data_IF_714121029780
#
_entry.id   IF_714121029780
#
_cell.length_a   1.000
_cell.length_b   1.000
_cell.length_c   1.000
_cell.angle_alpha   90.00
_cell.angle_beta   90.00
_cell.angle_gamma   90.00
#
_symmetry.space_group_name_H-M   'P 1'
#
loop_
_entity.id
_entity.type
_entity.pdbx_description
1 polymer ?
#
# COMPACT_ATOMS: atom_id res chain seq x y z
N UNK A 1 -10.63 0.04 -1.89
CA UNK A 1 -11.27 -1.04 -2.00
C UNK A 1 -10.27 -2.29 -0.95
N UNK A 2 -8.78 -2.45 -1.31
CA UNK A 2 -8.22 -3.48 -0.66
C UNK A 2 -7.73 -3.50 0.50
N UNK A 3 -7.72 -2.27 1.33
CA UNK A 3 -7.26 -2.18 2.51
C UNK A 3 -9.05 -2.62 3.23
N UNK A 4 -10.01 -2.42 2.96
CA UNK A 4 -11.11 -2.87 3.63
C UNK A 4 -11.05 -4.19 2.92
N UNK A 5 -10.88 -4.86 1.69
CA UNK A 5 -11.14 -5.93 1.68
C UNK A 5 -9.97 -7.06 2.69
N UNK A 6 -8.90 -6.22 2.80
CA UNK A 6 -7.60 -6.79 4.02
C UNK A 6 -8.39 -7.12 5.24
N UNK A 7 -8.69 -5.92 5.45
CA UNK A 7 -9.60 -5.73 7.08
C UNK A 7 -10.92 -6.73 7.05
N UNK A 8 -11.82 -6.97 6.25
CA UNK A 8 -12.96 -8.14 6.19
C UNK A 8 -12.40 -9.37 6.22
N UNK A 9 -11.20 -9.68 5.46
CA UNK A 9 -10.43 -10.32 5.60
C UNK A 9 -9.87 -11.29 6.75
N UNK A 10 -9.65 -9.90 7.72
CA UNK A 10 -9.62 -10.25 9.44
C UNK A 10 -10.44 -10.56 9.78
N UNK A 11 -11.70 -9.94 9.59
CA UNK A 11 -12.91 -10.30 10.38
C UNK A 11 -13.32 -11.94 9.74
N UNK A 12 -13.19 -12.52 8.73
CA UNK A 12 -13.59 -13.75 8.57
C UNK A 12 -12.51 -14.47 9.38
N UNK A 13 -11.22 -14.17 9.58
CA UNK A 13 -10.09 -15.07 10.48
C UNK A 13 -10.74 -15.10 11.98
N UNK A 14 -11.78 -13.90 12.19
CA UNK A 14 -11.99 -13.75 13.67
C UNK A 14 -13.01 -14.78 14.29
N UNK A 15 -13.61 -15.13 13.33
CA UNK A 15 -14.86 -16.18 13.31
C UNK A 15 -14.87 -17.06 12.99
N UNK A 16 -13.25 -17.39 12.54
CA UNK A 16 -12.47 -18.79 13.02
C UNK A 16 -12.33 -19.21 14.32
N UNK A 17 -13.42 -20.58 14.66
CA UNK A 17 -12.62 -21.18 15.65
C UNK A 17 -11.15 -21.92 15.97
N UNK A 18 -11.05 -22.42 14.86
CA UNK A 18 -9.17 -22.96 14.50
C UNK A 18 -8.00 -21.47 14.70
N UNK A 19 -8.58 -20.42 14.64
CA UNK A 19 -7.65 -19.31 14.43
C UNK A 19 -7.29 -18.77 15.91
N UNK A 20 -6.12 -18.25 16.41
CA UNK A 20 -6.00 -17.67 17.35
C UNK A 20 -5.08 -16.26 17.01
N UNK A 21 -7.04 -15.56 17.42
CA UNK A 21 -7.19 -13.89 16.76
C UNK A 21 -6.08 -13.46 17.75
N UNK A 22 -4.96 -13.74 18.81
CA UNK A 22 -3.84 -13.02 19.41
C UNK A 22 -2.24 -13.19 18.42
N UNK A 23 -2.97 -14.46 17.12
CA UNK A 23 -1.83 -14.25 16.20
C UNK A 23 -1.51 -14.44 14.69
N UNK A 24 -2.28 -13.11 14.80
CA UNK A 24 -2.85 -13.03 13.04
C UNK A 24 -1.59 -11.77 12.29
N UNK A 25 -1.06 -12.51 11.33
CA UNK A 25 -0.21 -11.17 10.54
C UNK A 25 -0.49 -10.97 9.28
N UNK A 26 0.33 -9.84 8.70
CA UNK A 26 -0.56 -9.59 7.30
C UNK A 26 0.87 -9.19 6.58
N UNK A 27 1.07 -9.73 5.44
CA UNK A 27 2.08 -9.70 4.49
C UNK A 27 1.78 -9.80 3.08
N UNK A 28 2.47 -9.19 2.33
CA UNK A 28 2.17 -9.35 0.96
C UNK A 28 3.42 -8.21 -0.09
N UNK A 29 3.80 -8.31 -1.29
CA UNK A 29 4.68 -7.96 -2.16
C UNK A 29 4.41 -6.93 -3.49
N UNK A 30 5.13 -5.68 -3.41
CA UNK A 30 5.35 -5.21 -4.18
C UNK A 30 3.34 -4.06 -3.79
N UNK A 31 2.40 -4.08 -4.92
CA UNK A 31 0.92 -3.66 -4.87
C UNK A 31 0.53 -4.81 -3.38
N UNK A 32 0.86 -5.65 -3.15
CA UNK A 32 0.45 -6.32 -2.01
C UNK A 32 1.06 -5.94 -0.47
N UNK A 33 2.21 -5.58 -0.56
CA UNK A 33 2.91 -4.71 0.54
C UNK A 33 2.52 -3.69 0.86
N UNK A 34 2.25 -2.90 -0.17
CA UNK A 34 1.27 -1.01 0.12
C UNK A 34 0.04 -1.27 0.72
N UNK A 35 -0.30 -2.59 0.69
CA UNK A 35 -1.92 -2.69 1.46
C UNK A 35 -1.41 -3.59 2.60
N UNK A 36 -0.32 -4.25 2.57
CA UNK A 36 -0.14 -4.62 3.83
C UNK A 36 0.54 -3.23 5.07
N UNK A 37 1.48 -2.39 4.50
CA UNK A 37 1.65 -1.34 5.34
C UNK A 37 -0.04 -0.19 5.87
N UNK A 38 -0.61 -0.65 5.02
CA UNK A 38 -1.99 0.69 4.89
C UNK A 38 -2.76 -0.07 6.38
N UNK A 39 -2.73 -2.04 5.95
CA UNK A 39 -4.03 -2.70 7.28
C UNK A 39 -3.44 -2.41 8.19
N UNK A 40 -1.83 -2.70 8.15
CA UNK A 40 -1.22 -2.55 9.57
C UNK A 40 -1.45 -1.24 10.27
N UNK A 41 -1.62 -0.24 9.99
CA UNK A 41 -1.75 1.11 10.67
C UNK A 41 -3.06 1.29 10.65
N UNK A 42 -4.07 0.94 10.22
CA UNK A 42 -5.40 1.17 10.72
C UNK A 42 -6.27 0.66 11.21
N UNK A 43 -5.85 -1.32 11.12
CA UNK A 43 -6.33 -2.42 12.22
C UNK A 43 -5.52 -3.06 13.07
N UNK A 44 -6.03 -2.71 14.57
CA UNK A 44 -4.78 -3.34 15.65
C UNK A 44 -4.95 -4.46 16.00
N UNK A 45 -5.97 -5.45 15.08
CA UNK A 45 -6.23 -6.63 15.11
C UNK A 45 -5.04 -7.18 14.70
N UNK A 46 -4.37 -7.01 13.76
CA UNK A 46 -2.86 -7.41 12.75
C UNK A 46 -1.63 -7.12 13.57
N UNK A 47 -1.37 -7.90 14.40
CA UNK A 47 -0.30 -8.45 15.03
C UNK A 47 1.14 -8.10 14.73
N UNK A 48 1.16 -8.60 13.67
CA UNK A 48 2.52 -8.60 12.98
C UNK A 48 2.35 -8.04 11.39
N UNK A 49 3.05 -7.09 11.19
CA UNK A 49 3.46 -6.92 9.40
C UNK A 49 4.45 -6.59 8.64
N UNK A 50 4.89 -6.91 7.77
CA UNK A 50 5.80 -7.52 6.61
C UNK A 50 5.66 -6.92 5.56
N UNK A 51 5.45 -5.94 5.25
CA UNK A 51 5.54 -5.32 3.37
C UNK A 51 6.90 -5.58 2.89
N UNK A 52 6.83 -6.48 1.91
CA UNK A 52 7.91 -6.74 0.74
C UNK A 52 8.11 -6.23 -0.28
N UNK A 53 9.33 -5.65 -0.64
CA UNK A 53 9.68 -5.13 -2.17
C UNK A 53 8.62 -4.16 -2.33
N UNK A 54 8.38 -3.07 -1.43
CA UNK A 54 7.13 -2.24 -1.35
C UNK A 54 7.08 -0.95 -0.50
N UNK A 55 7.76 -0.99 0.34
CA UNK A 55 8.78 0.52 1.14
C UNK A 55 9.14 1.32 0.49
N UNK A 56 8.87 2.89 0.55
CA UNK A 56 9.57 3.62 -0.57
C UNK A 56 8.95 5.48 0.23
N UNK A 57 8.92 6.38 -0.26
CA UNK A 57 8.77 7.81 0.16
C UNK A 57 7.85 7.82 -0.54
N UNK A 58 6.32 8.81 -0.39
CA UNK A 58 5.60 9.28 -1.33
C UNK A 58 6.17 10.18 -2.01
N UNK A 59 6.88 11.43 -1.42
CA UNK A 59 8.28 12.19 -1.99
C UNK A 59 8.97 12.08 -3.44
N UNK A 60 9.15 10.47 -3.18
CA UNK A 60 10.19 9.41 -4.03
C UNK A 60 9.19 9.66 -5.31
N UNK A 61 8.09 8.66 -5.01
CA UNK A 61 6.71 8.70 -5.90
C UNK A 61 6.58 10.36 -6.73
N UNK A 62 6.13 10.75 -6.25
CA UNK A 62 5.61 12.26 -6.68
C UNK A 62 6.80 13.25 -7.46
N UNK A 63 8.26 13.41 -7.09
CA UNK A 63 9.03 13.92 -7.60
C UNK A 63 9.47 12.82 -8.88
N UNK A 64 9.51 11.41 -9.08
CA UNK A 64 9.44 10.97 -9.97
C UNK A 64 8.64 10.29 -10.98
N UNK A 65 7.61 11.06 -11.05
CA UNK A 65 6.49 11.21 -12.12
C UNK A 65 6.06 9.41 -11.97
N UNK A 66 6.39 8.52 -11.09
CA UNK A 66 5.89 7.24 -10.93
C UNK A 66 4.85 6.34 -10.17
N UNK A 67 4.54 5.63 -10.73
CA UNK A 67 3.20 4.77 -9.97
C UNK A 67 2.16 5.25 -9.62
N UNK A 68 1.13 5.58 -10.45
CA UNK A 68 -0.27 6.32 -10.88
C UNK A 68 -1.16 5.04 -9.70
N UNK A 69 -0.58 4.12 -8.80
CA UNK A 69 -2.09 3.49 -8.17
C UNK A 69 -2.79 4.61 -7.16
N UNK A 70 -3.38 4.91 -7.92
CA UNK A 70 -4.17 6.01 -7.14
C UNK A 70 -5.02 5.11 -6.05
N UNK A 71 -5.47 4.13 -5.85
CA UNK A 71 -6.40 3.22 -5.17
C UNK A 71 -5.68 2.72 -3.75
N UNK A 72 -4.30 3.16 -4.10
CA UNK A 72 -3.28 2.30 -2.73
C UNK A 72 -2.46 3.96 -2.69
N UNK A 73 -3.39 4.94 -2.84
CA UNK A 73 -2.70 6.42 -2.46
C UNK A 73 -3.80 7.39 -2.15
N UNK A 74 -4.51 7.75 -1.58
CA UNK A 74 -5.67 8.42 -1.24
C UNK A 74 -5.15 9.99 -1.78
N UNK A 75 -5.98 10.47 -2.40
CA UNK A 75 -5.92 11.90 -2.67
C UNK A 75 -5.52 12.57 -1.46
N UNK A 76 -4.25 13.72 -1.26
CA UNK A 76 -3.95 14.35 0.00
C UNK A 76 -3.67 13.62 1.06
N UNK A 77 -3.57 12.07 1.16
CA UNK A 77 -2.65 11.55 2.35
C UNK A 77 -0.77 12.37 2.60
N UNK A 78 -0.68 12.15 1.50
CA UNK A 78 0.93 12.90 1.39
C UNK A 78 1.20 14.25 2.89
N UNK A 79 -0.13 15.07 2.86
CA UNK A 79 -0.02 16.58 4.00
C UNK A 79 -0.48 16.15 4.80
N UNK A 80 -0.89 14.44 5.47
CA UNK A 80 -1.03 14.39 6.67
C UNK A 80 -0.21 13.05 7.20
N UNK A 81 0.35 12.17 6.42
CA UNK A 81 1.40 11.05 6.68
C UNK A 81 2.08 10.82 5.76
N UNK A 82 3.51 10.27 5.67
CA UNK A 82 4.36 9.28 4.91
C UNK A 82 4.34 8.20 5.09
N UNK A 83 4.71 7.02 3.92
CA UNK A 83 4.98 5.61 4.58
C UNK A 83 5.62 5.77 6.32
N UNK A 84 6.69 6.51 5.97
CA UNK A 84 7.40 6.28 7.27
C UNK A 84 6.51 6.36 8.51
N UNK A 85 5.30 7.03 8.50
CA UNK A 85 4.15 7.06 9.17
C UNK A 85 3.59 6.28 9.33
N UNK A 86 3.12 5.67 8.86
CA UNK A 86 1.95 4.75 8.27
C UNK A 86 2.69 2.90 8.69
N UNK A 87 3.63 3.07 9.02
CA UNK A 87 4.80 2.20 9.50
C UNK A 87 4.77 2.13 11.10
N UNK A 88 5.10 3.68 11.55
CA UNK A 88 5.01 3.53 12.72
C UNK A 88 3.65 3.95 13.43
N UNK A 89 2.40 3.99 12.60
CA UNK A 89 0.97 3.84 13.53
C UNK A 89 0.89 2.36 14.13
N UNK A 90 1.70 1.33 13.07
CA UNK A 90 1.92 0.02 13.56
C UNK A 90 2.52 -0.23 15.14
N UNK A 91 3.25 0.56 15.35
CA UNK A 91 3.75 0.49 16.62
C UNK A 91 3.21 0.41 17.87
N UNK A 92 3.50 -0.17 19.07
CA UNK A 92 4.43 -0.86 19.45
C UNK A 92 4.73 -1.99 18.81
N UNK A 93 3.90 -2.77 17.72
CA UNK A 93 3.50 -4.09 17.66
C UNK A 93 4.90 -4.52 16.26
N UNK A 94 5.23 -5.79 16.10
CA UNK A 94 6.41 -6.24 15.05
C UNK A 94 5.96 -5.83 13.57
N UNK A 95 6.69 -5.40 13.51
CA UNK A 95 6.88 -5.00 12.08
C UNK A 95 8.59 -5.47 11.53
N UNK A 96 8.23 -5.68 10.33
CA UNK A 96 9.62 -6.26 9.30
C UNK A 96 9.45 -5.55 7.75
N UNK A 97 10.22 -5.09 7.48
CA UNK A 97 10.33 -3.80 6.26
C UNK A 97 11.52 -4.84 5.48
N UNK A 98 11.32 -5.76 4.55
CA UNK A 98 11.41 -6.25 3.43
C UNK A 98 12.13 -5.86 2.13
N UNK A 99 13.06 -5.01 1.60
CA UNK A 99 13.50 -4.22 0.86
C UNK A 99 13.90 -5.16 -0.86
N UNK A 100 13.69 -5.40 -1.59
CA UNK A 100 14.48 -6.19 -2.60
C UNK A 100 16.16 -5.29 -2.79
N UNK A 101 17.13 -6.12 -3.13
CA UNK A 101 18.63 -5.81 -3.94
C UNK A 101 18.54 -3.84 -4.19
N UNK A 102 19.61 -3.17 -3.94
CA UNK A 102 19.57 -2.43 -4.39
C UNK A 102 19.45 -2.22 -5.81
N UNK A 103 19.27 -0.74 -6.07
CA UNK A 103 19.71 -0.62 -8.03
C UNK A 103 18.70 -1.45 -8.93
N UNK A 104 17.99 -2.54 -8.23
CA UNK A 104 17.28 -3.82 -8.86
C UNK A 104 15.35 -3.49 -8.83
N UNK A 105 15.74 -2.19 -8.28
CA UNK A 105 13.88 -1.82 -8.08
C UNK A 105 13.77 -0.31 -7.81
N UNK A 106 15.01 0.56 -8.69
CA UNK A 106 15.01 1.48 -8.02
C UNK A 106 13.77 2.85 -9.05
N UNK A 107 13.38 1.75 -9.42
CA UNK A 107 12.03 2.57 -10.58
C UNK A 107 10.47 2.72 -9.46
N UNK A 108 10.44 1.91 -8.91
CA UNK A 108 9.27 1.59 -8.02
C UNK A 108 9.80 1.77 -6.27
N UNK A 109 10.53 1.11 -5.88
CA UNK A 109 11.09 1.05 -4.19
C UNK A 109 12.46 1.15 -4.45
N UNK A 110 13.30 2.22 -4.33
CA UNK A 110 14.37 2.43 -4.25
C UNK A 110 14.98 2.03 -2.93
N UNK A 111 15.46 1.22 -2.47
CA UNK A 111 16.34 0.91 -1.21
C UNK A 111 16.57 1.77 0.02
N UNK A 112 16.80 3.40 -0.51
CA UNK A 112 17.57 4.63 0.19
C UNK A 112 16.06 5.33 0.65
N UNK A 113 15.46 4.87 -0.37
CA UNK A 113 14.25 5.80 0.21
C UNK A 113 13.25 4.64 1.15
N UNK A 114 13.31 3.45 0.94
CA UNK A 114 12.54 2.41 2.04
C UNK A 114 13.34 2.87 3.06
N UNK A 115 14.73 2.77 3.36
CA UNK A 115 15.22 3.13 4.53
C UNK A 115 14.97 4.76 5.34
N UNK A 116 14.86 5.77 4.50
CA UNK A 116 14.24 6.69 5.22
C UNK A 116 12.76 6.75 5.95
N UNK A 117 11.58 5.81 4.86
CA UNK A 117 10.45 5.75 5.72
C UNK A 117 10.99 4.73 7.35
N UNK A 118 11.82 3.35 7.16
CA UNK A 118 11.75 3.03 8.25
C UNK A 118 12.96 3.50 9.21
N UNK A 119 13.89 4.07 8.93
CA UNK A 119 14.37 5.22 10.44
C UNK A 119 13.18 5.83 10.90
N UNK A 120 12.47 6.30 10.30
CA UNK A 120 11.01 7.30 10.96
C UNK A 120 10.80 6.63 11.96
N UNK A 121 10.34 5.63 10.84
CA UNK A 121 9.12 4.48 11.80
C UNK A 121 10.07 3.64 12.97
N UNK A 122 11.33 3.42 12.93
CA UNK A 122 11.88 2.77 13.81
C UNK A 122 12.51 3.78 15.09
N UNK A 123 12.07 5.48 14.87
CA UNK A 123 12.48 6.32 15.90
C UNK A 123 11.22 6.47 16.75
N UNK A 124 9.80 6.52 16.25
CA UNK A 124 8.78 6.40 16.79
C UNK A 124 9.12 4.95 17.78
N UNK A 125 8.78 3.48 17.15
CA UNK A 125 9.01 2.32 18.05
C UNK A 125 10.14 2.90 19.33
N UNK A 126 11.06 3.44 19.42
CA UNK A 126 12.15 3.84 20.62
C UNK A 126 10.92 4.97 21.79
N UNK A 127 10.63 5.31 20.75
CA UNK A 127 9.34 6.38 22.31
C UNK A 127 8.33 5.50 22.78
N UNK A 128 7.68 4.44 22.11
CA UNK A 128 6.60 3.83 22.98
C UNK A 128 6.48 2.15 23.04
N UNK A 129 7.61 1.70 22.59
CA UNK A 129 8.23 0.04 22.75
C UNK A 129 9.32 -0.25 22.46
N UNK A 130 9.85 -1.64 22.58
CA UNK A 130 11.26 -1.91 22.01
C UNK A 130 11.56 -1.98 20.80
N UNK A 131 12.70 -1.31 20.58
CA UNK A 131 13.27 -0.81 18.94
C UNK A 131 13.74 -2.06 18.26
N UNK A 132 13.73 -2.94 19.17
CA UNK A 132 13.54 -4.74 18.71
C UNK A 132 12.51 -5.53 17.66
N UNK A 133 11.58 -4.97 17.80
CA UNK A 133 10.15 -4.66 17.37
C UNK A 133 9.85 -4.55 16.22
N UNK A 134 11.20 -4.02 15.69
CA UNK A 134 11.41 -3.15 13.79
C UNK A 134 12.48 -3.52 13.11
N UNK A 135 12.39 -4.00 12.66
CA UNK A 135 13.87 -3.92 11.50
C UNK A 135 13.34 -3.64 10.00
N UNK A 136 14.77 -3.09 9.34
CA UNK A 136 14.72 -3.61 7.73
C UNK A 136 15.63 -4.40 7.52
N UNK A 137 15.30 -5.21 6.37
CA UNK A 137 16.49 -6.11 6.18
C UNK A 137 16.35 -6.12 4.06
N UNK A 138 17.72 -6.02 3.56
CA UNK A 138 17.87 -6.33 2.28
C UNK A 138 18.06 -7.42 1.78
N UNK A 139 17.14 -7.57 0.74
CA UNK A 139 17.37 -8.89 0.21
C UNK A 139 19.04 -8.91 -1.04
N UNK A 140 19.23 -10.04 -1.29
CA UNK A 140 20.48 -10.07 -2.10
C UNK A 140 19.74 -10.64 -3.46
N UNK A 141 18.67 -10.59 -3.59
CA UNK A 141 17.65 -10.95 -4.63
C UNK A 141 16.56 -9.63 -5.30
N UNK A 142 16.52 -9.55 -6.51
CA UNK A 142 15.47 -8.51 -7.28
C UNK A 142 14.26 -8.47 -6.59
N UNK A 143 12.91 -7.39 -7.59
CA UNK A 143 11.96 -7.83 -6.64
C UNK A 143 11.04 -9.14 -7.03
N UNK A 144 10.45 -9.43 -6.42
CA UNK A 144 9.36 -10.46 -6.13
C UNK A 144 9.25 -11.07 -4.50
N UNK A 145 9.31 -12.20 -4.05
CA UNK A 145 8.81 -13.30 -3.18
C UNK A 145 10.09 -14.71 -2.78
N UNK A 146 11.17 -14.07 -3.22
CA UNK A 146 12.30 -15.19 -3.55
C UNK A 146 12.55 -15.96 -2.03
N UNK A 147 12.83 -17.27 -1.96
CA UNK A 147 13.43 -17.79 -0.83
C UNK A 147 13.98 -17.02 0.51
N UNK A 148 14.95 -16.21 -0.43
CA UNK A 148 15.62 -15.43 0.64
C UNK A 148 14.85 -14.64 1.87
N UNK A 149 13.68 -14.25 0.82
CA UNK A 149 12.79 -13.09 1.60
C UNK A 149 11.67 -13.73 2.63
N UNK A 150 11.46 -14.74 1.74
CA UNK A 150 10.17 -16.28 2.73
C UNK A 150 11.08 -16.60 4.15
N UNK A 151 12.56 -16.59 3.51
CA UNK A 151 13.25 -17.12 5.39
C UNK A 151 13.23 -15.87 6.49
N UNK A 152 13.28 -14.48 6.11
CA UNK A 152 13.31 -13.98 6.99
C UNK A 152 11.49 -13.53 7.63
N UNK A 153 10.67 -13.56 6.61
CA UNK A 153 9.06 -13.94 6.96
C UNK A 153 8.99 -14.69 8.33
N UNK A 154 9.22 -15.93 7.65
CA UNK A 154 9.86 -17.34 8.54
C UNK A 154 9.89 -17.13 9.76
N UNK A 155 10.76 -16.30 10.06
CA UNK A 155 12.00 -15.71 11.32
C UNK A 155 11.31 -14.80 12.25
N UNK A 156 10.22 -14.32 11.42
CA UNK A 156 9.63 -13.03 11.84
C UNK A 156 8.28 -13.44 12.63
N UNK A 157 7.50 -14.15 11.81
CA UNK A 157 6.46 -15.01 12.24
C UNK A 157 6.58 -15.85 13.08
N UNK A 158 7.57 -16.75 13.54
CA UNK A 158 8.57 -17.88 14.30
C UNK A 158 8.84 -16.65 15.77
N UNK A 159 9.62 -15.68 15.58
CA UNK A 159 9.50 -14.94 16.68
C UNK A 159 8.33 -14.25 17.80
N UNK A 160 7.46 -13.99 17.01
CA UNK A 160 6.61 -12.92 17.34
C UNK A 160 5.13 -13.40 17.32
N UNK A 161 5.15 -14.20 16.19
CA UNK A 161 3.47 -15.47 16.31
C UNK A 161 4.17 -16.32 17.51
N UNK A 162 5.00 -16.62 17.47
CA UNK A 162 4.91 -17.92 18.49
C UNK A 162 3.93 -19.02 18.03
N UNK A 163 4.29 -19.38 16.90
CA UNK A 163 2.93 -21.12 16.14
C UNK A 163 2.94 -21.61 17.17
N UNK A 164 2.09 -22.33 17.99
CA UNK A 164 2.01 -23.51 18.39
C UNK A 164 3.44 -24.46 18.10
N UNK A 165 3.78 -24.74 16.96
CA UNK A 165 4.70 -25.44 15.92
C UNK A 165 5.62 -24.65 15.60
N UNK A 166 6.79 -24.00 15.95
CA UNK A 166 8.53 -24.25 15.24
C UNK A 166 8.53 -23.99 14.32
N UNK A 167 9.02 -23.73 12.83
CA UNK A 167 9.14 -24.22 11.96
C UNK A 167 10.89 -23.67 11.61
N UNK A 168 11.01 -21.84 12.68
CA UNK A 168 12.55 -21.67 12.48
C UNK A 168 12.07 -20.69 10.92
N UNK A 169 13.32 -21.32 9.82
CA UNK A 169 13.32 -20.29 8.59
C UNK A 169 12.63 -21.55 7.66
N UNK A 170 12.54 -22.96 8.14
CA UNK A 170 12.40 -23.85 6.96
C UNK A 170 11.33 -23.68 5.78
N UNK A 171 11.56 -23.34 4.71
CA UNK A 171 10.97 -23.37 3.18
C UNK A 171 10.77 -24.65 2.74
N UNK A 172 9.05 -24.31 2.78
CA UNK A 172 8.21 -26.29 2.49
C UNK A 172 8.63 -26.27 1.22
N UNK A 173 8.05 -27.71 0.88
CA UNK A 173 7.56 -28.12 -0.24
C UNK A 173 6.14 -27.45 -0.87
N UNK A 174 5.93 -26.68 -1.59
CA UNK A 174 4.83 -26.26 -2.29
C UNK A 174 4.09 -27.27 -3.57
N UNK A 175 2.75 -27.64 -2.97
CA UNK A 175 2.04 -28.72 -4.16
C UNK A 175 1.02 -27.13 -4.61
N UNK A 176 1.57 -26.68 -6.03
CA UNK A 176 1.26 -25.71 -6.80
C UNK A 176 -0.23 -26.21 -7.29
N UNK A 177 -1.68 -25.95 -6.28
CA UNK A 177 -2.80 -26.22 -7.01
C UNK A 177 -3.05 -25.65 -8.02
N UNK A 178 -3.84 -25.69 -8.86
CA UNK A 178 -4.34 -25.43 -10.27
C UNK A 178 -5.52 -24.21 -9.82
N UNK A 179 -5.50 -23.63 -10.46
CA UNK A 179 -6.39 -21.90 -10.33
C UNK A 179 -7.81 -22.30 -10.08
N UNK A 180 -8.56 -23.35 -10.27
CA UNK A 180 -9.95 -23.41 -10.74
C UNK A 180 -10.05 -24.07 -8.88
N UNK A 181 -9.11 -24.63 -8.08
CA UNK A 181 -9.23 -24.96 -6.85
C UNK A 181 -9.25 -24.09 -6.07
N UNK A 182 -8.66 -22.58 -6.16
CA UNK A 182 -8.59 -22.19 -5.55
C UNK A 182 -10.20 -21.04 -5.70
N UNK A 183 -11.01 -21.31 -6.70
CA UNK A 183 -12.42 -20.83 -6.56
C UNK A 183 -13.54 -20.98 -5.77
N UNK A 184 -13.92 -20.18 -5.13
CA UNK A 184 -14.99 -20.06 -3.89
C UNK A 184 -15.90 -20.53 -5.03
N UNK A 185 -16.19 -20.21 -6.39
CA UNK A 185 -17.39 -20.55 -6.93
C UNK A 185 -18.63 -19.69 -6.44
N UNK A 186 -18.47 -18.48 -6.45
CA UNK A 186 -19.23 -16.95 -5.65
C UNK A 186 -20.21 -16.78 -6.82
N UNK A 187 -19.76 -17.00 -8.17
CA UNK A 187 -21.08 -16.60 -9.07
C UNK A 187 -22.16 -17.39 -9.22
N UNK A 188 -21.65 -18.91 -8.51
CA UNK A 188 -22.76 -19.95 -8.74
C UNK A 188 -23.67 -19.95 -7.15
N UNK A 189 -22.99 -19.74 -6.27
CA UNK A 189 -23.79 -19.25 -5.25
C UNK A 189 -24.38 -17.99 -4.76
N UNK A 190 -24.46 -17.38 -5.49
CA UNK A 190 -24.84 -15.64 -5.34
C UNK A 190 -24.85 -15.25 -7.01
N UNK A 191 -25.36 -15.41 -7.91
CA UNK A 191 -25.78 -15.20 -9.36
C UNK A 191 -25.67 -13.65 -9.59
N UNK A 192 -26.19 -13.20 -8.74
CA UNK A 192 -26.49 -11.48 -8.88
C UNK A 192 -24.93 -10.67 -8.44
N UNK A 193 -24.11 -11.89 -7.60
CA UNK A 193 -22.77 -10.87 -7.11
C UNK A 193 -21.90 -10.58 -8.35
N UNK A 194 -22.05 -8.97 -7.99
CA UNK A 194 -21.13 -8.04 -9.21
C UNK A 194 -19.55 -8.42 -8.60
N UNK A 195 -19.13 -8.69 -9.88
CA UNK A 195 -17.63 -8.37 -10.00
C UNK A 195 -16.83 -6.91 -9.82
N UNK A 196 -15.72 -6.96 -9.30
CA UNK A 196 -15.11 -5.62 -9.85
C UNK A 196 -15.40 -5.33 -11.00
N UNK A 197 -14.37 -5.88 -11.79
CA UNK A 197 -15.49 -5.29 -13.37
C UNK A 197 -16.96 -5.08 -13.57
N UNK A 198 -18.14 -5.42 -12.89
CA UNK A 198 -19.23 -5.41 -13.36
C UNK A 198 -19.72 -3.69 -12.42
N UNK A 199 -19.10 -3.73 -10.96
CA UNK A 199 -18.93 -2.54 -10.55
C UNK A 199 -18.43 -1.52 -10.79
N UNK A 200 -16.99 -1.63 -11.44
CA UNK A 200 -16.45 -0.44 -12.18
C UNK A 200 -17.53 -0.19 -13.83
N UNK A 201 -17.85 -0.80 -14.40
CA UNK A 201 -18.69 -0.86 -15.95
C UNK A 201 -19.78 -0.18 -15.03
N UNK A 202 -20.44 -0.64 -14.32
CA UNK A 202 -21.57 0.51 -13.53
C UNK A 202 -20.97 2.03 -13.48
N UNK A 203 -19.85 1.62 -12.63
CA UNK A 203 -19.30 3.34 -11.98
C UNK A 203 -18.99 3.96 -13.36
N UNK A 204 -18.51 3.35 -14.07
CA UNK A 204 -18.14 4.34 -15.43
C UNK A 204 -19.07 4.45 -16.04
N UNK A 205 -20.16 3.80 -16.60
CA UNK A 205 -20.95 3.42 -17.30
C UNK A 205 -21.88 4.91 -17.42
N UNK A 206 -21.60 5.65 -16.39
CA UNK A 206 -22.16 7.13 -16.14
C UNK A 206 -21.69 8.34 -16.22
N UNK A 207 -19.83 7.61 -17.04
CA UNK A 207 -19.17 9.14 -17.38
C UNK A 207 -19.41 9.59 -18.45
N UNK A 208 -19.47 10.47 -18.98
CA UNK A 208 -19.70 11.75 -19.74
C UNK A 208 -18.51 11.03 -20.88
N UNK A 209 -19.05 10.21 -22.39
CA UNK A 209 -17.87 9.99 -23.18
C UNK A 209 -16.97 11.37 -23.76
N UNK A 210 -16.13 11.74 -23.70
CA UNK A 210 -15.27 12.61 -23.49
C UNK A 210 -14.06 12.01 -24.27
N UNK A 211 -13.64 12.32 -25.52
CA UNK A 211 -12.47 12.27 -26.08
C UNK A 211 -11.12 12.63 -25.34
N UNK A 212 -9.71 12.02 -25.00
CA UNK A 212 -8.71 12.57 -24.74
C UNK A 212 -8.71 14.51 -25.15
N UNK A 213 -8.66 14.73 -26.15
CA UNK A 213 -8.55 16.16 -26.28
C UNK A 213 -9.54 17.01 -26.18
N UNK A 214 -10.84 16.63 -25.77
CA UNK A 214 -11.99 17.07 -25.40
C UNK A 214 -11.77 17.54 -23.74
N UNK A 215 -11.36 16.28 -22.98
CA UNK A 215 -10.99 16.81 -21.50
C UNK A 215 -9.36 17.60 -21.62
N UNK A 216 -8.68 17.64 -22.50
CA UNK A 216 -7.54 18.00 -22.04
C UNK A 216 -8.14 19.69 -22.62
N UNK A 217 -9.13 20.15 -23.78
CA UNK A 217 -9.53 21.17 -23.85
C UNK A 217 -10.60 22.27 -23.03
N UNK A 218 -11.34 21.27 -22.11
CA UNK A 218 -12.28 21.85 -21.13
C UNK A 218 -12.13 20.40 -20.15
N UNK A 219 -11.36 20.54 -18.80
CA UNK A 219 -11.62 19.43 -18.12
C UNK A 219 -12.86 19.99 -16.84
N UNK A 220 -13.75 20.74 -17.04
CA UNK A 220 -14.44 20.92 -16.02
C UNK A 220 -15.50 20.17 -15.76
N UNK A 221 -16.04 19.57 -16.85
CA UNK A 221 -16.94 18.24 -16.76
C UNK A 221 -17.00 17.16 -16.30
N UNK A 222 -15.28 16.76 -16.28
CA UNK A 222 -15.09 15.63 -16.48
C UNK A 222 -14.56 16.07 -14.71
N UNK A 223 -14.62 16.95 -14.26
CA UNK A 223 -13.99 17.26 -13.05
C UNK A 223 -15.13 17.42 -12.06
N UNK A 224 -16.12 18.00 -12.48
CA UNK A 224 -17.14 17.77 -11.65
C UNK A 224 -18.17 16.46 -11.60
N UNK A 225 -17.96 15.59 -13.03
CA UNK A 225 -18.77 14.33 -13.05
C UNK A 225 -18.12 13.27 -11.44
N UNK A 226 -16.30 13.53 -11.89
CA UNK A 226 -15.93 12.74 -10.61
C UNK A 226 -15.69 13.72 -9.25
N UNK A 227 -15.91 14.74 -8.59
CA UNK A 227 -16.07 15.26 -7.64
C UNK A 227 -17.95 14.31 -7.00
N UNK A 228 -18.68 14.33 -8.24
CA UNK A 228 -20.32 14.47 -7.58
C UNK A 228 -20.09 13.12 -7.15
N UNK A 229 -19.01 12.21 -7.76
CA UNK A 229 -19.13 10.62 -7.49
C UNK A 229 -18.34 10.34 -6.64
N UNK A 230 -17.24 10.74 -6.08
CA UNK A 230 -16.26 10.76 -5.08
C UNK A 230 -16.48 11.33 -3.49
N UNK A 231 -18.16 11.91 -3.35
CA UNK A 231 -18.34 12.22 -2.06
C UNK A 231 -17.46 13.06 -1.92
N UNK A 232 -16.41 14.58 -2.62
CA UNK A 232 -15.55 15.24 -2.68
C UNK A 232 -15.86 16.52 -2.00
N UNK A 233 -15.51 16.60 -0.73
CA UNK A 233 -15.43 17.89 0.21
C UNK A 233 -16.46 18.76 -0.86
N UNK A 234 -16.85 19.37 -0.64
CA UNK A 234 -17.85 20.44 -1.05
C UNK A 234 -17.75 21.77 -0.36
N UNK A 235 -16.87 22.69 -1.04
CA UNK A 235 -16.68 24.30 -0.88
C UNK A 235 -15.27 23.88 -0.21
N UNK A 236 -14.23 23.07 -0.70
CA UNK A 236 -13.17 23.28 -0.59
C UNK A 236 -12.75 24.43 -1.88
N UNK A 237 -11.94 25.62 -1.54
CA UNK A 237 -11.47 26.09 -2.87
C UNK A 237 -10.30 25.22 -3.58
N UNK A 238 -10.22 25.40 -4.93
CA UNK A 238 -9.11 25.09 -5.68
C UNK A 238 -8.05 25.57 -5.03
N UNK A 239 -6.86 24.72 -4.53
CA UNK A 239 -5.47 25.21 -3.96
C UNK A 239 -5.05 25.76 -4.82
N UNK A 240 -4.49 27.33 -4.37
CA UNK A 240 -3.80 28.42 -4.97
C UNK A 240 -2.10 27.79 -5.39
N UNK A 241 -2.13 27.21 -6.60
CA UNK A 241 -0.83 27.37 -7.04
C UNK A 241 -0.08 28.11 -7.26
N UNK A 242 0.89 28.77 -6.37
CA UNK A 242 2.05 30.09 -6.82
C UNK A 242 3.13 29.18 -7.15
N UNK A 243 3.52 29.97 -8.34
CA UNK A 243 4.88 29.34 -8.78
C UNK A 243 5.73 29.88 -8.20
N UNK A 244 6.60 28.97 -7.65
CA UNK A 244 7.79 29.49 -6.41
C UNK A 244 8.98 29.31 -7.30
N UNK A 245 9.18 28.88 -8.92
CA UNK A 245 10.52 28.89 -9.47
C UNK A 245 9.73 27.73 -10.89
N UNK A 246 10.50 27.73 -11.58
CA UNK A 246 10.92 26.90 -12.63
C UNK A 246 12.13 26.23 -13.32
N UNK A 247 11.95 25.02 -13.31
CA UNK A 247 13.58 23.94 -14.02
C UNK A 247 13.03 23.55 -15.39
N UNK A 248 14.31 23.59 -16.38
CA UNK A 248 14.44 23.71 -17.72
C UNK A 248 15.03 22.37 -17.85
N UNK A 249 14.62 21.11 -18.41
CA UNK A 249 15.60 20.21 -19.27
C UNK A 249 15.50 20.87 -20.42
N UNK A 250 16.21 19.62 -21.43
CA UNK A 250 16.21 19.58 -22.65
C UNK A 250 15.20 19.78 -23.22
N UNK A 251 14.12 19.03 -22.75
CA UNK A 251 12.80 18.83 -23.97
C UNK A 251 11.95 19.21 -22.82
N UNK A 252 11.98 19.75 -21.74
CA UNK A 252 10.92 19.71 -20.99
C UNK A 252 11.08 21.09 -19.99
N UNK A 253 10.28 21.75 -19.59
CA UNK A 253 9.87 22.99 -18.35
C UNK A 253 8.99 22.66 -17.24
N UNK A 254 9.52 22.79 -15.89
CA UNK A 254 8.56 22.56 -14.96
C UNK A 254 8.36 23.51 -14.68
N UNK A 255 7.15 23.98 -14.14
CA UNK A 255 6.95 25.36 -13.35
C UNK A 255 6.77 24.80 -11.24
N UNK A 256 7.66 24.81 -11.02
CA UNK A 256 7.52 24.66 -9.19
C UNK A 256 6.21 24.98 -9.05
N UNK A 257 5.19 24.92 -8.58
CA UNK A 257 4.29 25.53 -7.32
C UNK A 257 4.71 25.25 -5.70
N UNK A 258 4.37 26.50 -5.01
CA UNK A 258 3.50 25.84 -3.74
C UNK A 258 2.46 26.26 -3.59
N UNK A 259 1.56 25.25 -3.11
CA UNK A 259 0.22 25.01 -2.84
C UNK A 259 0.18 25.52 -1.68
N UNK A 260 -0.98 26.42 -1.76
CA UNK A 260 -1.66 27.31 -0.84
C UNK A 260 -2.69 26.86 -0.46
N UNK A 261 -3.14 26.79 1.12
CA UNK A 261 -4.08 26.61 1.45
C UNK A 261 -5.00 27.62 2.62
N UNK A 262 -4.23 28.79 2.57
CA UNK A 262 -4.77 29.68 2.83
C UNK A 262 -5.91 30.28 1.67
N UNK A 263 -6.99 30.60 2.74
CA UNK A 263 -7.49 31.60 1.56
C UNK A 263 -7.43 32.95 2.55
#
# INVERSE_FOLDING_TARGET
MEVLDAIRAVDVLFDRFEVDRTRIGFTGESGGGNSTYWAGAVDSRIKLVIPVSSVTTFDYWIRKNRNYDWHQRPFGVRRHAGIGTLLALHAPRPLLVISSKRRTDDHEFPWEEAELSYRWARHVYGLVGPKSAIAHYESPTAHGYQVDKRKQLYRWVDRWLQPPRSMGDRDLEVKVEPGERLEVGLKKLVPDNLTHLDIYNRWIGSLPRMTVDEVARSPKPARQWLASRLDWPKGESPPTLKAVGSEKGPTWTVTRGRLSTES
#
